data_IF_888678716156
#
_entry.id   IF_888678716156
#
_cell.length_a   1.000
_cell.length_b   1.000
_cell.length_c   1.000
_cell.angle_alpha   90.00
_cell.angle_beta   90.00
_cell.angle_gamma   90.00
#
_symmetry.space_group_name_H-M   'P 1'
#
loop_
_entity.id
_entity.type
_entity.pdbx_description
1 polymer ?
#
# COMPACT_ATOMS: atom_id res chain seq x y z
N UNK A 1 40.35 1.00 70.99
CA UNK A 1 40.34 1.75 69.37
C UNK A 1 40.35 0.46 68.52
N UNK A 2 38.84 1.19 68.02
CA UNK A 2 38.66 1.56 66.86
C UNK A 2 38.76 0.78 65.60
N UNK A 3 37.28 0.09 64.98
CA UNK A 3 37.38 -0.29 63.66
C UNK A 3 37.67 -0.83 62.59
N UNK A 4 37.45 -2.27 62.14
CA UNK A 4 37.49 -2.37 60.84
C UNK A 4 36.32 -3.14 60.14
N UNK A 5 35.58 -2.23 59.90
CA UNK A 5 34.39 -2.68 58.83
C UNK A 5 35.32 -3.03 56.96
N UNK A 6 34.80 -3.61 56.27
CA UNK A 6 34.95 -3.73 54.68
C UNK A 6 35.49 -5.27 54.42
N UNK A 7 34.99 -5.82 53.53
CA UNK A 7 34.84 -6.28 52.07
C UNK A 7 35.99 -5.68 51.27
N UNK A 8 36.53 -6.99 50.80
CA UNK A 8 36.32 -6.65 49.20
C UNK A 8 37.13 -7.82 48.65
N UNK A 9 36.50 -8.25 47.58
CA UNK A 9 37.22 -9.12 46.46
C UNK A 9 38.23 -10.27 46.59
N UNK A 10 37.74 -10.81 46.24
CA UNK A 10 39.41 -11.74 44.88
C UNK A 10 38.37 -12.64 44.28
N UNK A 11 37.81 -12.40 42.92
CA UNK A 11 37.85 -13.04 41.50
C UNK A 11 38.96 -13.96 41.29
N UNK A 12 38.70 -15.25 41.09
CA UNK A 12 39.32 -16.48 39.79
C UNK A 12 38.32 -17.27 39.41
N UNK A 13 38.67 -17.67 38.13
CA UNK A 13 38.44 -18.53 37.25
C UNK A 13 37.08 -19.60 37.62
N UNK A 14 36.58 -20.68 36.15
CA UNK A 14 37.25 -20.85 35.11
C UNK A 14 36.04 -21.18 34.22
N UNK A 15 36.23 -20.86 32.91
CA UNK A 15 35.82 -21.38 31.92
C UNK A 15 34.99 -22.44 31.93
N UNK A 16 33.38 -22.56 31.34
CA UNK A 16 32.49 -23.23 31.02
C UNK A 16 31.98 -22.78 29.93
N UNK A 17 31.89 -23.17 28.57
CA UNK A 17 31.10 -22.77 27.18
C UNK A 17 29.96 -23.27 27.25
N UNK A 18 28.98 -22.25 27.50
CA UNK A 18 27.79 -23.00 26.87
C UNK A 18 26.73 -22.12 26.56
N UNK A 19 26.47 -22.10 24.98
CA UNK A 19 26.03 -20.99 24.15
C UNK A 19 24.68 -21.32 24.34
N UNK A 20 24.18 -19.77 23.79
CA UNK A 20 23.11 -19.41 23.77
C UNK A 20 21.94 -20.43 23.58
N UNK A 21 20.87 -20.43 24.49
CA UNK A 21 19.50 -21.17 24.25
C UNK A 21 18.19 -21.17 24.97
N UNK A 22 18.41 -19.90 25.35
CA UNK A 22 17.10 -19.67 26.27
C UNK A 22 16.70 -17.83 25.58
N UNK A 23 16.17 -18.01 24.20
CA UNK A 23 15.18 -16.89 24.17
C UNK A 23 14.18 -17.91 22.56
N UNK A 24 13.55 -18.88 23.20
CA UNK A 24 13.14 -19.80 22.60
C UNK A 24 11.33 -19.71 23.22
N UNK A 25 10.61 -18.52 23.09
CA UNK A 25 9.36 -18.37 23.58
C UNK A 25 8.74 -17.16 23.25
N UNK A 26 9.27 -16.65 22.36
CA UNK A 26 8.38 -15.16 21.81
C UNK A 26 8.02 -14.86 19.86
N UNK A 27 8.98 -16.35 19.70
CA UNK A 27 8.74 -16.14 17.98
C UNK A 27 7.39 -17.23 17.60
N UNK A 28 6.60 -17.13 17.84
CA UNK A 28 5.29 -18.01 17.30
C UNK A 28 4.03 -17.27 16.89
N UNK A 29 4.18 -15.82 16.76
CA UNK A 29 2.85 -14.55 16.59
C UNK A 29 3.65 -13.45 15.80
N UNK A 30 4.81 -14.25 14.82
CA UNK A 30 5.28 -13.17 13.56
C UNK A 30 5.91 -13.44 12.60
N UNK A 31 5.43 -14.78 12.30
CA UNK A 31 5.90 -15.31 10.47
C UNK A 31 4.85 -15.63 10.21
N UNK A 32 4.68 -14.14 9.85
CA UNK A 32 3.74 -13.97 8.20
C UNK A 32 4.22 -12.31 7.93
N UNK A 33 5.87 -12.46 7.22
CA UNK A 33 6.02 -11.60 6.09
C UNK A 33 4.95 -10.96 5.74
N UNK A 34 4.36 -9.19 6.13
CA UNK A 34 3.25 -8.78 5.06
C UNK A 34 4.14 -7.93 3.98
N UNK A 35 5.41 -8.01 4.00
CA UNK A 35 6.07 -7.18 2.96
C UNK A 35 6.00 -7.12 1.38
N UNK A 36 6.22 -8.26 0.81
CA UNK A 36 7.29 -8.47 -0.64
C UNK A 36 5.54 -8.52 -1.24
N UNK A 37 4.45 -8.93 -1.07
CA UNK A 37 3.26 -8.83 -2.11
C UNK A 37 3.04 -6.99 -2.08
N UNK A 38 2.87 -6.36 -0.98
CA UNK A 38 2.23 -5.28 -1.03
C UNK A 38 3.06 -4.26 -1.23
N UNK A 39 4.52 -4.38 -1.66
CA UNK A 39 5.04 -3.16 -2.23
C UNK A 39 5.31 -3.32 -3.86
N UNK A 40 5.42 -4.62 -4.40
CA UNK A 40 5.51 -4.82 -5.43
C UNK A 40 4.93 -3.45 -6.92
N UNK A 41 3.56 -3.82 -5.82
CA UNK A 41 2.26 -2.58 -6.93
C UNK A 41 2.18 -1.42 -6.28
N UNK A 42 2.77 -0.85 -4.81
CA UNK A 42 3.02 0.40 -4.33
C UNK A 42 4.20 1.00 -5.30
N UNK A 43 5.18 0.39 -5.89
CA UNK A 43 6.46 0.53 -6.52
C UNK A 43 5.91 1.21 -7.95
N UNK A 44 4.95 0.50 -8.76
CA UNK A 44 4.88 0.89 -9.71
C UNK A 44 3.92 2.24 -9.80
N UNK A 45 4.93 3.15 -9.69
CA UNK A 45 4.34 4.71 -10.08
C UNK A 45 3.50 5.22 -10.72
N UNK A 46 2.81 4.11 -12.02
CA UNK A 46 1.89 4.27 -12.58
C UNK A 46 0.79 3.15 -12.59
N UNK A 47 0.69 2.96 -11.19
CA UNK A 47 -0.81 2.33 -10.89
C UNK A 47 -2.17 3.00 -10.67
N UNK A 48 -2.81 2.86 -11.28
CA UNK A 48 -4.09 3.48 -11.20
C UNK A 48 -5.29 2.38 -10.98
N UNK A 49 -6.17 2.96 -9.57
CA UNK A 49 -7.58 1.93 -9.36
C UNK A 49 -8.47 2.05 -10.12
N UNK A 50 -8.77 1.51 -10.55
CA UNK A 50 -10.42 1.65 -11.35
C UNK A 50 -11.46 1.30 -10.78
N UNK A 51 -12.48 2.11 -10.19
CA UNK A 51 -13.73 1.60 -9.72
C UNK A 51 -15.20 1.42 -10.66
N UNK A 52 -15.96 0.71 -10.15
CA UNK A 52 -17.68 0.36 -10.38
C UNK A 52 -18.04 1.28 -10.88
N UNK A 53 -18.26 2.87 -10.18
CA UNK A 53 -18.88 3.52 -10.29
C UNK A 53 -17.94 5.29 -10.12
N UNK A 54 -18.82 6.28 -10.94
CA UNK A 54 -18.21 7.41 -11.06
C UNK A 54 -17.77 8.13 -9.51
N UNK A 55 -19.32 8.20 -8.34
CA UNK A 55 -19.05 8.46 -7.52
C UNK A 55 -18.23 8.03 -6.56
N UNK A 56 -18.05 6.64 -6.68
CA UNK A 56 -16.29 5.72 -5.77
C UNK A 56 -15.58 6.82 -6.19
N UNK A 57 -14.90 6.93 -7.35
CA UNK A 57 -13.58 7.38 -8.04
C UNK A 57 -13.72 8.90 -7.71
N UNK A 58 -14.67 9.79 -7.41
CA UNK A 58 -14.91 11.24 -6.79
C UNK A 58 -14.55 11.16 -5.35
N UNK A 59 -15.12 10.42 -4.69
CA UNK A 59 -14.94 10.09 -3.04
C UNK A 59 -13.49 9.82 -2.49
N UNK A 60 -12.85 9.18 -3.40
CA UNK A 60 -11.28 8.62 -3.15
C UNK A 60 -10.37 10.35 -3.65
N UNK A 61 -11.05 10.99 -5.06
CA UNK A 61 -10.70 11.85 -5.55
C UNK A 61 -10.47 13.50 -4.47
N UNK A 62 -11.46 13.15 -3.70
CA UNK A 62 -12.18 13.74 -2.28
C UNK A 62 -11.24 13.44 -0.86
N UNK A 63 -10.28 12.44 -1.00
CA UNK A 63 -9.40 12.31 0.27
C UNK A 63 -10.49 11.10 1.50
N UNK A 64 -11.53 10.78 0.62
CA UNK A 64 -12.41 9.61 1.10
C UNK A 64 -12.06 8.51 0.85
N UNK A 65 -11.05 7.44 1.30
CA UNK A 65 -10.21 6.09 0.48
C UNK A 65 -11.69 4.72 0.78
N UNK A 66 -12.87 5.38 1.42
CA UNK A 66 -13.75 3.84 1.57
C UNK A 66 -14.08 3.21 0.20
N UNK A 67 -13.69 3.97 -0.72
CA UNK A 67 -14.27 3.06 -2.03
C UNK A 67 -13.11 1.78 -2.19
N UNK A 68 -13.62 0.96 -2.72
CA UNK A 68 -12.57 -0.66 -2.61
C UNK A 68 -12.61 -0.46 -4.30
N UNK A 69 -11.36 -0.39 -5.01
CA UNK A 69 -11.05 -0.47 -6.32
C UNK A 69 -11.75 -2.14 -6.62
N UNK A 70 -12.58 -2.25 -8.06
CA UNK A 70 -12.61 -2.75 -8.56
C UNK A 70 -11.49 -3.35 -8.76
N UNK A 71 -10.40 -2.91 -9.46
CA UNK A 71 -8.67 -3.36 -10.06
C UNK A 71 -7.86 -2.46 -9.77
N UNK A 72 -6.83 -2.61 -9.90
CA UNK A 72 -5.53 -2.09 -9.55
C UNK A 72 -4.69 -2.56 -11.26
N UNK A 73 -4.52 -1.49 -11.89
CA UNK A 73 -3.84 -1.84 -13.23
C UNK A 73 -3.08 -0.80 -13.85
N UNK A 74 -1.94 -0.66 -14.30
CA UNK A 74 -0.71 0.05 -14.74
C UNK A 74 -1.59 0.84 -15.70
N UNK A 75 -1.16 2.36 -15.99
CA UNK A 75 -1.79 3.23 -16.97
C UNK A 75 -1.50 2.98 -17.85
N UNK A 76 -0.17 2.83 -18.32
CA UNK A 76 -0.58 2.38 -19.82
C UNK A 76 -1.20 1.36 -20.65
N UNK A 77 -1.76 0.23 -19.70
CA UNK A 77 -2.57 -1.01 -19.87
C UNK A 77 -4.59 -0.53 -20.53
N UNK A 78 -4.29 0.86 -19.51
CA UNK A 78 -5.37 1.53 -19.84
C UNK A 78 -5.91 2.45 -20.66
N UNK A 79 -7.35 2.29 -21.46
CA UNK A 79 -7.72 2.99 -22.47
C UNK A 79 -8.72 4.44 -21.49
N UNK A 80 -8.38 5.58 -22.03
CA UNK A 80 -9.08 6.34 -21.15
C UNK A 80 -10.44 6.68 -22.14
N UNK A 81 -11.33 6.59 -22.04
CA UNK A 81 -12.59 6.74 -23.11
C UNK A 81 -13.51 7.85 -23.08
N UNK A 82 -13.53 8.78 -21.96
CA UNK A 82 -13.27 10.44 -21.80
C UNK A 82 -14.08 10.80 -20.26
N UNK A 83 -14.36 11.70 -20.68
CA UNK A 83 -14.52 12.61 -18.95
C UNK A 83 -15.84 13.25 -19.10
N UNK A 84 -17.08 13.13 -18.29
CA UNK A 84 -17.92 14.32 -17.93
C UNK A 84 -18.12 15.40 -18.57
N UNK A 85 -16.88 16.13 -18.07
CA UNK A 85 -17.04 17.51 -18.02
C UNK A 85 -15.16 17.77 -17.90
N UNK A 86 -14.75 19.20 -18.29
CA UNK A 86 -13.37 19.05 -18.06
C UNK A 86 -12.78 19.62 -16.55
N UNK A 87 -14.01 20.03 -15.64
CA UNK A 87 -13.45 20.01 -14.37
C UNK A 87 -14.09 18.76 -13.50
N UNK A 88 -14.59 17.88 -14.16
CA UNK A 88 -14.89 16.31 -13.40
C UNK A 88 -13.39 15.70 -12.62
N UNK A 89 -13.59 15.13 -11.83
CA UNK A 89 -12.79 14.81 -10.55
C UNK A 89 -12.61 13.48 -11.28
N UNK A 90 -13.04 12.51 -11.62
CA UNK A 90 -13.09 11.08 -12.69
C UNK A 90 -13.24 10.98 -14.49
N UNK A 91 -12.66 10.29 -14.37
CA UNK A 91 -12.91 10.07 -15.90
C UNK A 91 -13.10 7.96 -16.04
N UNK A 92 -13.70 8.27 -17.25
CA UNK A 92 -14.17 6.56 -17.68
C UNK A 92 -12.89 6.08 -18.33
N UNK A 93 -12.55 4.94 -17.96
CA UNK A 93 -11.54 3.52 -18.54
C UNK A 93 -12.38 2.90 -18.71
N UNK A 94 -10.89 1.94 -19.89
CA UNK A 94 -11.46 0.68 -20.25
C UNK A 94 -9.91 0.13 -19.95
N UNK A 95 -10.43 -1.36 -19.04
CA UNK A 95 -9.43 -1.85 -18.47
C UNK A 95 -8.85 -3.07 -19.75
N UNK A 96 -7.77 -3.59 -19.57
CA UNK A 96 -7.20 -4.96 -20.13
C UNK A 96 -7.99 -6.05 -20.21
N UNK A 97 -9.28 -6.49 -19.21
CA UNK A 97 -10.12 -7.45 -19.03
C UNK A 97 -11.08 -6.94 -20.35
N UNK A 98 -11.28 -5.60 -21.03
CA UNK A 98 -12.04 -5.34 -21.55
C UNK A 98 -13.27 -4.44 -20.99
N UNK A 99 -13.69 -4.53 -19.71
CA UNK A 99 -14.77 -3.86 -19.13
C UNK A 99 -14.26 -2.30 -18.92
N UNK A 100 -15.28 -1.52 -18.63
CA UNK A 100 -15.14 -0.12 -18.56
C UNK A 100 -15.45 0.23 -17.04
N UNK A 101 -15.05 0.99 -16.45
CA UNK A 101 -14.82 1.45 -15.08
C UNK A 101 -14.73 3.27 -15.49
N UNK A 102 -13.91 3.49 -13.69
CA UNK A 102 -13.74 4.54 -13.56
C UNK A 102 -12.56 4.85 -12.75
N UNK A 103 -11.92 5.83 -12.77
CA UNK A 103 -10.41 6.69 -12.65
C UNK A 103 -10.32 7.80 -12.12
N UNK A 104 -9.42 8.31 -10.87
CA UNK A 104 -9.22 9.59 -10.75
C UNK A 104 -8.29 10.15 -11.32
N UNK A 105 -8.64 11.41 -12.04
CA UNK A 105 -8.26 12.17 -12.73
C UNK A 105 -6.97 12.62 -12.62
N UNK A 106 -6.42 12.72 -11.24
CA UNK A 106 -5.19 13.00 -10.80
C UNK A 106 -3.97 11.83 -10.65
N UNK A 107 -4.82 10.68 -11.15
CA UNK A 107 -4.04 10.02 -10.74
C UNK A 107 -2.89 9.24 -12.37
N UNK A 108 -3.61 9.92 -13.41
CA UNK A 108 -3.15 9.67 -14.87
C UNK A 108 -2.76 11.09 -15.57
N UNK A 109 -1.69 10.60 -16.05
CA UNK A 109 -0.82 11.59 -17.13
C UNK A 109 -1.87 12.66 -17.68
N UNK A 110 -2.51 11.32 -18.85
CA UNK A 110 -3.01 11.97 -19.44
C UNK A 110 -4.58 11.76 -19.31
N UNK A 111 -5.61 12.40 -18.90
CA UNK A 111 -6.59 12.18 -18.39
C UNK A 111 -7.92 12.11 -19.72
N UNK A 112 -7.29 12.21 -20.58
CA UNK A 112 -7.79 12.37 -22.15
C UNK A 112 -9.17 13.78 -22.22
N UNK A 113 -10.02 13.49 -23.26
CA UNK A 113 -10.63 15.05 -23.87
C UNK A 113 -11.93 14.95 -22.33
N UNK A 114 -12.37 15.87 -22.23
CA UNK A 114 -13.13 16.33 -21.67
C UNK A 114 -15.03 16.08 -21.83
N UNK A 115 -14.96 15.04 -22.76
CA UNK A 115 -16.43 14.89 -22.91
C UNK A 115 -16.66 13.13 -23.25
N UNK A 116 -17.67 12.81 -22.51
CA UNK A 116 -17.56 11.00 -23.08
C UNK A 116 -18.60 11.28 -24.11
N UNK A 117 -18.02 10.55 -25.05
CA UNK A 117 -18.89 10.16 -26.17
C UNK A 117 -20.75 9.92 -25.48
N UNK A 118 -21.28 10.74 -25.97
CA UNK A 118 -22.92 10.33 -25.65
C UNK A 118 -23.34 8.79 -26.08
N UNK A 119 -23.70 8.30 -25.10
CA UNK A 119 -24.13 6.53 -24.43
C UNK A 119 -25.18 6.97 -25.48
N UNK A 120 -25.03 6.02 -26.83
CA UNK A 120 -25.94 5.57 -27.51
C UNK A 120 -26.96 4.48 -26.76
N UNK A 121 -27.74 4.45 -26.43
CA UNK A 121 -28.84 4.28 -25.14
C UNK A 121 -30.00 4.90 -24.39
#
# INVERSE_FOLDING_TARGET
MQHAHRHHQRSNAVRGATTLAVILCLTACQSLPPERADEEWAQRADAVSVFNTEQDAIAVASGHPGAVPRMIVVESALAVIGRRSCDAQAVQVKAPDGASGWSVVTSLKQPGPCALPAARG
#
